data_IF_954449851414
#
_entry.id   IF_954449851414
#
_cell.length_a   1.000
_cell.length_b   1.000
_cell.length_c   1.000
_cell.angle_alpha   90.00
_cell.angle_beta   90.00
_cell.angle_gamma   90.00
#
_symmetry.space_group_name_H-M   'P 1'
#
loop_
_entity.id
_entity.type
_entity.pdbx_description
1 polymer ?
#
# COMPACT_ATOMS: atom_id res chain seq x y z
N UNK A 1 17.81 1.36 20.22
CA UNK A 1 18.54 0.14 19.38
C UNK A 1 18.18 0.63 17.85
N UNK A 2 19.09 0.20 17.13
CA UNK A 2 18.37 0.98 15.12
C UNK A 2 18.71 -0.40 14.67
N UNK A 3 17.15 0.06 14.08
CA UNK A 3 17.32 -1.50 12.75
C UNK A 3 17.45 -1.01 11.72
N UNK A 4 18.16 -1.69 10.58
CA UNK A 4 18.13 -2.47 9.05
C UNK A 4 16.92 -2.79 8.61
N UNK A 5 16.71 -1.64 7.97
CA UNK A 5 14.90 -1.68 7.12
C UNK A 5 15.02 -1.54 5.75
N UNK A 6 14.68 -3.17 4.90
CA UNK A 6 14.88 -3.36 3.84
C UNK A 6 13.71 -2.43 3.14
N UNK A 7 13.27 -1.76 2.16
CA UNK A 7 12.03 -1.07 1.50
C UNK A 7 12.21 -1.63 -0.10
N UNK A 8 11.33 -2.77 -0.62
CA UNK A 8 11.02 -2.99 -1.62
C UNK A 8 9.89 -2.21 -2.22
N UNK A 9 10.51 -0.98 -3.43
CA UNK A 9 10.25 0.46 -3.74
C UNK A 9 10.39 1.29 -3.71
N UNK A 10 11.46 2.32 -4.24
CA UNK A 10 11.92 4.06 -3.70
C UNK A 10 11.08 4.76 -4.35
N UNK A 11 9.69 4.45 -4.44
CA UNK A 11 8.67 6.06 -4.70
C UNK A 11 8.01 6.06 -3.12
N UNK A 12 7.17 5.31 -3.12
CA UNK A 12 6.10 5.30 -2.71
C UNK A 12 7.03 4.93 -1.01
N UNK A 13 7.43 3.62 -0.67
CA UNK A 13 8.71 3.39 0.30
C UNK A 13 9.22 4.55 0.59
N UNK A 14 9.72 5.54 -0.24
CA UNK A 14 10.49 6.80 0.70
C UNK A 14 9.78 7.34 1.67
N UNK A 15 8.18 7.22 2.03
CA UNK A 15 7.74 8.08 2.90
C UNK A 15 7.97 7.28 3.92
N UNK A 16 7.74 6.09 3.97
CA UNK A 16 8.18 5.31 5.22
C UNK A 16 9.41 5.06 5.73
N UNK A 17 10.20 5.12 4.37
CA UNK A 17 11.72 5.52 4.74
C UNK A 17 12.61 6.47 5.17
N UNK A 18 11.80 7.61 4.86
CA UNK A 18 12.34 8.99 5.55
C UNK A 18 11.86 9.00 7.06
N UNK A 19 10.47 8.35 7.34
CA UNK A 19 9.84 8.27 8.77
C UNK A 19 11.11 7.21 9.71
N UNK A 20 11.38 6.08 9.17
CA UNK A 20 12.17 5.45 9.57
C UNK A 20 13.61 6.09 10.03
N UNK A 21 14.26 6.70 8.96
CA UNK A 21 15.61 7.36 9.37
C UNK A 21 15.55 8.62 10.08
N UNK A 22 13.99 9.47 10.38
CA UNK A 22 14.02 10.65 11.27
C UNK A 22 14.11 9.83 12.62
N UNK A 23 13.24 8.44 12.44
CA UNK A 23 13.73 7.88 14.09
C UNK A 23 14.83 6.99 14.15
N UNK A 24 15.81 7.33 13.85
CA UNK A 24 17.54 6.97 13.58
C UNK A 24 17.66 5.42 13.35
N UNK A 25 16.73 5.02 12.63
CA UNK A 25 16.87 3.35 11.98
C UNK A 25 17.31 3.88 10.40
N UNK A 26 18.27 2.80 9.99
CA UNK A 26 18.95 2.99 8.52
C UNK A 26 17.76 2.09 7.38
N UNK A 27 17.69 2.28 6.32
CA UNK A 27 16.79 2.19 5.14
C UNK A 27 17.76 1.78 4.18
N UNK A 28 17.65 1.03 3.51
CA UNK A 28 17.83 0.41 1.96
C UNK A 28 16.62 0.19 1.52
N UNK A 29 16.42 1.20 0.25
CA UNK A 29 15.52 1.56 -0.73
C UNK A 29 15.64 0.37 -2.34
N UNK A 30 14.89 -0.46 -2.34
CA UNK A 30 15.58 -1.17 -3.22
C UNK A 30 14.59 -0.40 -4.90
N UNK A 31 15.27 -0.54 -6.10
CA UNK A 31 14.78 0.44 -7.18
C UNK A 31 15.91 -0.16 -8.02
N UNK A 32 15.50 0.78 -9.42
CA UNK A 32 16.30 0.32 -10.49
C UNK A 32 17.87 1.26 -10.38
N UNK A 33 18.86 0.84 -11.25
CA UNK A 33 19.99 1.53 -11.08
C UNK A 33 20.06 3.01 -11.11
N UNK A 34 19.44 3.59 -11.91
CA UNK A 34 19.13 4.95 -12.58
C UNK A 34 18.84 5.74 -11.01
N UNK A 35 17.42 5.16 -10.36
CA UNK A 35 17.37 5.83 -8.90
C UNK A 35 17.97 5.15 -8.19
N UNK A 36 19.11 4.33 -7.76
CA UNK A 36 20.03 3.85 -6.52
C UNK A 36 20.56 5.06 -6.79
N UNK A 37 21.74 5.31 -7.79
CA UNK A 37 22.93 5.93 -8.38
C UNK A 37 22.60 7.40 -7.97
N UNK A 38 20.84 7.74 -8.07
CA UNK A 38 20.80 9.15 -7.82
C UNK A 38 20.26 9.32 -6.35
N UNK A 39 19.93 8.18 -5.73
CA UNK A 39 19.36 8.55 -4.26
C UNK A 39 20.48 8.03 -3.26
N UNK A 40 21.66 7.56 -4.20
CA UNK A 40 22.99 7.57 -3.10
C UNK A 40 23.92 8.82 -3.37
N UNK A 41 23.58 9.57 -4.77
CA UNK A 41 24.17 11.04 -4.56
C UNK A 41 24.06 11.73 -3.79
N UNK A 42 22.40 12.23 -3.90
CA UNK A 42 21.80 13.43 -4.05
C UNK A 42 20.94 13.44 -2.60
N UNK A 43 20.65 11.84 -2.05
CA UNK A 43 19.23 11.43 -1.28
C UNK A 43 18.48 11.41 -1.62
N UNK A 44 17.39 11.08 -1.00
CA UNK A 44 15.75 11.60 -0.99
C UNK A 44 15.12 12.65 -0.47
N UNK A 45 14.00 13.48 -1.00
CA UNK A 45 13.56 14.62 -0.57
C UNK A 45 12.20 13.79 -0.57
N UNK A 46 11.49 14.51 0.84
CA UNK A 46 9.99 14.10 1.52
C UNK A 46 9.20 15.42 1.67
N UNK A 47 8.47 16.19 0.56
CA UNK A 47 7.59 17.35 0.89
C UNK A 47 6.66 16.98 1.63
N UNK A 48 6.08 17.29 2.98
CA UNK A 48 4.83 17.04 3.83
C UNK A 48 4.92 18.48 4.88
N UNK A 49 3.19 18.72 4.54
CA UNK A 49 3.04 19.69 5.13
C UNK A 49 2.53 19.23 6.77
N UNK A 50 2.82 19.94 7.39
CA UNK A 50 2.73 20.07 8.72
C UNK A 50 1.27 20.89 9.35
N UNK A 51 0.82 20.23 10.94
CA UNK A 51 -0.42 20.90 10.92
C UNK A 51 -0.34 22.99 11.28
N UNK A 52 -1.13 23.03 10.66
CA UNK A 52 -1.32 24.36 11.25
C UNK A 52 -0.54 25.18 10.26
N UNK A 53 0.38 24.96 9.00
CA UNK A 53 1.35 25.38 8.02
C UNK A 53 0.45 25.45 6.78
N UNK A 54 0.47 26.79 5.70
CA UNK A 54 0.60 26.42 4.83
C UNK A 54 1.16 25.95 3.32
N UNK A 55 2.30 25.96 3.66
CA UNK A 55 3.61 25.41 2.84
C UNK A 55 3.89 23.65 3.42
N UNK A 56 4.83 23.19 2.38
CA UNK A 56 5.14 21.95 2.38
C UNK A 56 6.30 22.26 3.02
N UNK A 57 6.94 21.02 3.84
CA UNK A 57 8.56 21.20 4.55
C UNK A 57 8.54 19.79 3.61
N UNK A 58 10.47 20.33 3.70
CA UNK A 58 10.88 19.25 2.74
C UNK A 58 11.91 18.33 3.76
N UNK A 59 11.68 17.28 3.86
CA UNK A 59 12.48 16.64 4.48
C UNK A 59 13.88 15.79 3.81
N UNK A 60 15.10 15.91 4.20
CA UNK A 60 16.19 15.10 2.88
C UNK A 60 16.76 14.43 3.76
N UNK A 61 16.73 13.02 3.30
CA UNK A 61 17.53 11.77 4.10
C UNK A 61 19.37 12.32 4.67
N UNK A 62 19.92 13.44 4.02
CA UNK A 62 20.88 13.21 4.59
C UNK A 62 20.91 14.46 5.97
N UNK A 63 19.41 15.07 6.00
CA UNK A 63 19.73 15.57 7.17
C UNK A 63 18.90 15.16 8.85
N UNK A 64 18.81 13.76 8.32
CA UNK A 64 17.97 13.33 9.46
C UNK A 64 19.28 11.98 9.94
N UNK A 65 18.54 11.54 11.18
CA UNK A 65 19.34 10.94 12.28
C UNK A 65 19.85 9.47 11.69
N UNK A 66 19.30 8.91 10.82
CA UNK A 66 19.41 7.42 10.20
C UNK A 66 19.76 7.83 8.70
N UNK A 67 20.06 6.89 8.43
CA UNK A 67 20.93 6.69 7.00
C UNK A 67 19.95 6.08 5.95
N UNK A 68 19.92 6.89 4.55
CA UNK A 68 19.39 6.07 3.83
C UNK A 68 20.30 5.79 2.36
N UNK A 69 20.08 4.64 2.29
CA UNK A 69 20.32 4.56 0.56
C UNK A 69 19.91 3.40 -0.09
N UNK A 70 19.83 3.24 -1.65
CA UNK A 70 19.36 2.72 -2.47
C UNK A 70 20.18 1.71 -3.22
N UNK A 71 20.07 0.35 -3.80
CA UNK A 71 20.53 -0.76 -4.31
C UNK A 71 19.30 -1.30 -5.07
N UNK A 72 20.13 -2.14 -5.98
CA UNK A 72 19.17 -2.50 -7.19
C UNK A 72 19.43 -3.90 -6.51
N UNK A 73 17.76 -4.93 -6.58
CA UNK A 73 17.87 -5.54 -5.97
C UNK A 73 18.80 -7.26 -6.01
N UNK A 74 19.00 -6.73 -7.13
CA UNK A 74 20.95 -8.01 -7.24
C UNK A 74 22.08 -7.75 -5.85
N UNK A 75 21.99 -6.17 -5.59
CA UNK A 75 23.17 -5.81 -4.83
C UNK A 75 22.83 -6.44 -3.09
N UNK A 76 21.37 -7.36 -2.61
CA UNK A 76 21.02 -6.83 -1.78
C UNK A 76 21.43 -8.06 -0.53
N UNK A 77 21.75 -8.38 0.38
CA UNK A 77 21.66 -9.51 0.91
C UNK A 77 21.08 -9.11 2.21
N UNK A 78 19.83 -10.24 1.54
CA UNK A 78 18.72 -10.05 2.82
C UNK A 78 18.89 -10.49 4.36
N UNK A 79 20.32 -10.74 4.97
CA UNK A 79 20.74 -11.13 6.36
C UNK A 79 20.88 -9.86 7.21
N UNK A 80 21.38 -8.84 6.54
CA UNK A 80 21.47 -7.50 6.86
C UNK A 80 20.46 -6.51 7.27
N UNK A 81 19.37 -7.24 7.47
CA UNK A 81 18.43 -6.49 7.47
C UNK A 81 17.50 -7.23 8.90
N UNK A 82 16.70 -6.43 9.57
CA UNK A 82 15.98 -6.98 10.79
C UNK A 82 14.06 -6.71 10.39
N UNK A 83 13.94 -5.75 8.94
CA UNK A 83 12.19 -5.76 9.02
C UNK A 83 12.82 -5.24 7.16
N UNK A 84 11.44 -6.06 6.45
CA UNK A 84 11.43 -5.30 4.89
C UNK A 84 9.99 -5.13 5.11
N UNK A 85 10.04 -3.68 4.44
CA UNK A 85 8.68 -3.25 3.54
C UNK A 85 8.35 -3.39 2.56
N UNK A 86 7.18 -3.97 1.86
CA UNK A 86 6.58 -4.25 0.70
C UNK A 86 5.60 -2.58 0.06
N UNK A 87 6.66 -2.31 -0.92
CA UNK A 87 6.27 -0.52 -1.16
C UNK A 87 6.01 -0.40 -2.35
N UNK A 88 6.11 -1.39 -3.30
CA UNK A 88 5.67 -1.77 -4.66
C UNK A 88 4.17 -2.13 -4.83
N UNK A 89 3.47 -2.02 -6.13
CA UNK A 89 2.31 -2.78 -6.54
C UNK A 89 2.67 -4.00 -7.14
N UNK A 90 1.39 -5.03 -6.53
CA UNK A 90 1.59 -6.19 -6.54
C UNK A 90 1.88 -6.56 -7.68
N UNK A 91 1.42 -6.41 -8.92
CA UNK A 91 1.96 -6.68 -10.13
C UNK A 91 3.58 -6.61 -10.08
N UNK A 92 4.45 -5.65 -9.46
CA UNK A 92 5.40 -5.62 -9.86
C UNK A 92 6.43 -6.85 -9.11
N UNK A 93 6.06 -8.11 -8.18
CA UNK A 93 6.85 -8.50 -7.47
C UNK A 93 6.52 -9.63 -8.43
N UNK A 94 5.71 -9.99 -9.61
CA UNK A 94 6.21 -10.76 -10.65
C UNK A 94 7.35 -10.57 -11.53
N UNK A 95 7.94 -9.43 -11.16
CA UNK A 95 9.45 -9.50 -11.84
C UNK A 95 10.33 -9.99 -11.93
N UNK A 96 10.81 -11.01 -12.29
CA UNK A 96 11.77 -11.94 -12.71
C UNK A 96 13.12 -11.53 -11.49
N UNK A 97 13.69 -10.06 -11.87
CA UNK A 97 14.34 -9.63 -10.97
C UNK A 97 14.42 -9.54 -9.28
N UNK A 98 13.22 -9.89 -8.91
CA UNK A 98 12.79 -10.01 -7.11
C UNK A 98 12.99 -11.50 -7.17
N UNK A 99 12.45 -12.47 -7.82
CA UNK A 99 12.32 -13.46 -7.17
C UNK A 99 13.59 -14.04 -6.38
N UNK A 100 14.96 -13.68 -6.76
CA UNK A 100 15.37 -14.54 -5.76
C UNK A 100 15.82 -13.49 -4.84
N UNK A 101 15.61 -12.32 -4.02
CA UNK A 101 15.46 -11.58 -2.99
C UNK A 101 14.03 -11.88 -2.37
N UNK A 102 12.94 -12.42 -3.01
CA UNK A 102 12.06 -12.75 -2.42
C UNK A 102 12.23 -14.25 -1.64
N UNK A 103 12.26 -14.99 -2.57
CA UNK A 103 12.59 -16.06 -2.07
C UNK A 103 13.67 -16.23 -0.70
N UNK A 104 14.78 -15.80 -0.75
CA UNK A 104 15.34 -15.34 0.26
C UNK A 104 14.73 -14.85 1.78
N UNK A 105 14.13 -13.59 1.33
CA UNK A 105 13.65 -13.17 2.53
C UNK A 105 12.03 -14.05 2.94
N UNK A 106 11.46 -14.83 2.07
CA UNK A 106 11.17 -16.11 2.78
C UNK A 106 11.71 -17.13 3.60
N UNK A 107 12.47 -17.86 2.83
CA UNK A 107 13.23 -18.37 3.32
C UNK A 107 13.90 -18.34 5.21
N UNK A 108 14.28 -16.89 5.31
CA UNK A 108 15.37 -17.00 6.15
C UNK A 108 14.05 -16.08 7.01
N UNK A 109 12.67 -16.11 6.93
CA UNK A 109 11.77 -15.42 7.97
C UNK A 109 11.50 -13.60 8.35
N UNK A 110 12.32 -13.31 7.25
CA UNK A 110 12.57 -11.57 7.66
C UNK A 110 10.88 -10.81 7.69
N UNK A 111 10.61 -10.41 9.17
CA UNK A 111 9.46 -9.55 9.11
C UNK A 111 8.92 -9.52 7.79
N UNK A 112 7.94 -9.23 7.47
CA UNK A 112 7.59 -8.15 5.99
C UNK A 112 6.33 -7.09 6.24
N UNK A 113 6.50 -6.13 6.29
CA UNK A 113 5.39 -5.28 6.42
C UNK A 113 4.89 -4.17 5.17
N UNK A 114 3.57 -4.96 4.42
CA UNK A 114 3.04 -4.21 3.72
C UNK A 114 2.34 -2.95 3.43
N UNK A 115 2.91 -2.04 2.68
CA UNK A 115 2.31 -0.73 2.85
C UNK A 115 1.25 -1.14 1.29
N UNK A 116 1.07 -1.90 0.48
CA UNK A 116 0.63 -2.13 -0.30
C UNK A 116 -0.70 -1.54 -0.60
N UNK A 117 -2.08 -1.07 -1.32
CA UNK A 117 -3.52 -1.65 -1.21
C UNK A 117 -3.63 -3.41 -1.21
N UNK A 118 -3.38 -3.97 -2.20
CA UNK A 118 -3.72 -5.30 -2.26
C UNK A 118 -2.65 -5.69 -1.29
N UNK A 119 -3.33 -7.34 -0.11
CA UNK A 119 -3.30 -7.83 0.42
C UNK A 119 -1.73 -8.57 -0.18
N UNK A 120 -1.02 -9.07 0.37
CA UNK A 120 -0.14 -10.16 -0.03
C UNK A 120 -0.92 -11.40 0.18
N UNK A 121 -1.19 -12.60 -0.61
CA UNK A 121 -2.19 -13.51 -0.52
C UNK A 121 -1.73 -14.24 1.04
N UNK A 122 -0.10 -14.45 1.78
CA UNK A 122 0.10 -15.04 2.68
C UNK A 122 -0.32 -14.38 3.76
N UNK A 123 -0.74 -12.82 3.86
CA UNK A 123 -1.52 -11.73 4.48
C UNK A 123 -2.68 -12.80 5.20
N UNK A 124 -2.89 -12.73 4.00
CA UNK A 124 -4.89 -13.37 3.88
C UNK A 124 -4.80 -14.65 4.76
N UNK A 125 -3.95 -15.58 4.68
CA UNK A 125 -4.29 -16.79 4.88
C UNK A 125 -3.80 -16.69 6.69
N UNK A 126 -3.35 -15.61 7.66
CA UNK A 126 -3.96 -15.57 8.36
C UNK A 126 -5.33 -15.15 9.16
N UNK A 127 -6.07 -14.97 8.01
CA UNK A 127 -7.91 -14.96 8.81
C UNK A 127 -8.48 -16.02 8.83
N UNK A 128 -9.12 -16.09 9.87
CA UNK A 128 -9.70 -17.55 10.50
C UNK A 128 -10.62 -17.39 9.62
N UNK A 129 -11.08 -19.09 9.20
CA UNK A 129 -12.29 -19.39 8.35
C UNK A 129 -11.94 -18.43 6.58
N UNK A 130 -11.33 -17.73 6.26
CA UNK A 130 -11.37 -17.55 5.48
C UNK A 130 -10.46 -18.50 4.01
N UNK A 131 -11.01 -19.13 3.27
CA UNK A 131 -10.45 -20.07 1.96
C UNK A 131 -9.74 -19.10 1.12
N UNK A 132 -8.42 -19.25 1.13
CA UNK A 132 -7.59 -18.82 -0.02
C UNK A 132 -7.02 -19.50 -1.27
N UNK A 133 -8.14 -20.31 -1.57
CA UNK A 133 -7.48 -21.29 -2.79
C UNK A 133 -8.11 -20.60 -3.74
N UNK A 134 -8.99 -20.30 -3.68
CA UNK A 134 -9.45 -19.71 -4.91
C UNK A 134 -9.10 -18.02 -5.14
N UNK A 135 -8.63 -17.46 -4.09
CA UNK A 135 -7.89 -16.04 -4.34
C UNK A 135 -7.25 -15.18 -5.05
N UNK A 136 -6.33 -16.36 -5.45
CA UNK A 136 -5.44 -16.56 -7.00
C UNK A 136 -5.43 -16.24 -7.95
N UNK A 137 -6.63 -15.17 -8.21
CA UNK A 137 -7.47 -15.32 -9.78
C UNK A 137 -7.41 -13.79 -9.81
N UNK A 138 -7.15 -13.06 -8.49
CA UNK A 138 -6.90 -12.02 -7.99
C UNK A 138 -5.51 -11.40 -8.20
N UNK A 139 -4.70 -12.27 -8.96
CA UNK A 139 -3.11 -11.46 -8.16
C UNK A 139 -2.54 -11.91 -9.44
N UNK A 140 -1.53 -11.05 -9.49
CA UNK A 140 -0.88 -11.07 -11.27
C UNK A 140 0.11 -12.72 -11.39
N UNK A 141 0.39 -12.76 -10.12
CA UNK A 141 1.47 -13.79 -10.08
C UNK A 141 1.11 -14.60 -8.28
N UNK A 142 0.45 -15.04 -8.45
CA UNK A 142 0.13 -15.95 -6.34
C UNK A 142 1.06 -16.37 -6.33
N UNK A 143 2.27 -16.96 -6.51
CA UNK A 143 3.35 -18.07 -6.33
C UNK A 143 4.03 -17.14 -6.09
N UNK A 144 4.52 -16.18 -6.08
CA UNK A 144 5.48 -15.02 -5.45
C UNK A 144 4.96 -15.22 -4.16
N UNK A 145 3.86 -15.78 -3.51
CA UNK A 145 3.06 -15.35 -1.51
C UNK A 145 3.75 -16.72 -1.25
N UNK A 146 4.10 -18.09 -1.71
CA UNK A 146 3.38 -19.57 -1.58
C UNK A 146 4.95 -19.80 -0.76
N UNK A 147 5.97 -18.62 -0.58
CA UNK A 147 6.86 -20.06 0.30
C UNK A 147 6.98 -18.74 1.58
N UNK A 148 6.45 -17.62 1.77
CA UNK A 148 6.12 -16.76 2.74
C UNK A 148 5.50 -17.17 3.66
N UNK A 149 6.24 -17.38 4.95
CA UNK A 149 5.25 -17.94 6.61
C UNK A 149 4.25 -16.80 6.62
N UNK A 150 3.03 -16.96 7.30
CA UNK A 150 1.99 -16.62 7.70
C UNK A 150 2.02 -15.14 8.23
N UNK A 151 3.03 -16.15 9.59
CA UNK A 151 3.42 -15.00 11.02
C UNK A 151 3.99 -13.72 10.58
N UNK A 152 4.84 -13.84 9.92
CA UNK A 152 5.82 -13.05 9.29
C UNK A 152 5.67 -11.77 8.18
N UNK A 153 4.41 -11.88 7.87
CA UNK A 153 3.17 -11.29 6.92
C UNK A 153 2.41 -10.06 7.46
N UNK A 154 3.16 -9.14 7.42
CA UNK A 154 1.85 -8.21 7.62
C UNK A 154 0.97 -7.47 6.54
N UNK A 155 0.27 -6.48 6.83
CA UNK A 155 -0.52 -5.22 6.45
C UNK A 155 -0.59 -4.05 7.19
N UNK A 156 -0.32 -2.98 6.17
CA UNK A 156 -0.97 -1.71 6.76
C UNK A 156 -1.85 -1.22 5.66
N UNK A 157 -2.58 -0.31 6.28
CA UNK A 157 -3.41 0.37 5.32
C UNK A 157 -2.65 1.95 4.80
N UNK A 158 -2.51 1.75 3.08
CA UNK A 158 -1.61 3.06 2.67
C UNK A 158 -2.23 3.94 2.56
N UNK A 159 -2.45 4.66 3.93
CA UNK A 159 -3.86 6.34 3.72
C UNK A 159 -2.71 7.54 3.62
N UNK A 160 -1.58 7.64 3.86
CA UNK A 160 -1.18 8.53 3.37
C UNK A 160 -1.33 8.72 1.70
N UNK A 161 -1.55 9.98 1.13
CA UNK A 161 -1.62 10.36 -0.24
C UNK A 161 -0.56 10.60 -0.81
N UNK A 162 0.25 9.98 -1.32
CA UNK A 162 1.66 10.90 -2.11
C UNK A 162 1.68 10.74 -3.24
N UNK A 163 2.52 10.87 -4.15
CA UNK A 163 2.86 10.68 -5.39
C UNK A 163 4.32 11.82 -5.89
N UNK A 164 4.92 11.25 -7.14
CA UNK A 164 6.08 12.18 -7.61
C UNK A 164 5.42 13.23 -8.41
N UNK A 165 6.06 13.88 -8.06
CA UNK A 165 5.79 14.97 -9.23
C UNK A 165 6.50 15.40 -10.46
N UNK A 166 5.16 14.86 -11.28
CA UNK A 166 6.23 14.41 -12.87
C UNK A 166 7.50 15.57 -13.37
N UNK A 167 7.57 17.21 -12.93
CA UNK A 167 8.44 18.06 -12.83
C UNK A 167 9.61 17.78 -11.93
N UNK A 168 9.93 17.07 -11.24
CA UNK A 168 10.63 16.36 -10.45
C UNK A 168 11.32 14.96 -10.30
N UNK A 169 12.65 15.45 -10.09
CA UNK A 169 13.77 13.86 -10.18
C UNK A 169 13.34 12.63 -9.31
N UNK A 170 13.16 11.50 -9.79
CA UNK A 170 12.68 10.37 -8.96
C UNK A 170 13.05 10.37 -7.49
N UNK A 171 13.62 11.48 -7.13
CA UNK A 171 14.00 11.52 -5.53
C UNK A 171 13.19 12.03 -4.63
N UNK A 172 12.50 12.68 -5.30
CA UNK A 172 11.02 13.25 -4.95
C UNK A 172 10.00 12.72 -4.59
N UNK A 173 9.45 13.06 -3.37
CA UNK A 173 7.96 12.40 -2.72
C UNK A 173 6.94 14.10 -2.54
N UNK A 174 6.24 14.07 -2.76
CA UNK A 174 5.21 14.70 -2.57
C UNK A 174 3.91 14.13 -1.78
N UNK A 175 3.83 14.82 -0.31
CA UNK A 175 2.39 14.32 0.16
C UNK A 175 1.35 14.87 0.17
N UNK A 176 0.01 15.00 -0.50
CA UNK A 176 -0.99 15.75 -0.55
C UNK A 176 -1.81 15.69 0.43
N UNK A 177 -1.60 14.57 1.20
CA UNK A 177 -2.41 13.83 2.44
C UNK A 177 -1.49 13.24 3.32
N UNK A 178 -1.43 14.03 4.56
CA UNK A 178 -0.35 13.38 5.50
C UNK A 178 -0.81 12.47 6.31
N UNK A 179 -1.83 11.16 6.22
CA UNK A 179 -2.57 10.59 7.47
C UNK A 179 -1.56 9.44 7.64
N UNK A 180 -2.15 8.73 8.72
CA UNK A 180 -1.47 7.39 9.31
C UNK A 180 -1.02 6.33 8.75
N UNK A 181 0.04 5.62 8.43
CA UNK A 181 0.45 4.00 8.05
C UNK A 181 -0.61 3.28 9.45
N UNK A 182 -1.33 2.82 9.35
CA UNK A 182 -2.20 1.51 9.87
C UNK A 182 -1.96 0.78 9.66
N UNK A 183 -0.80 -0.13 11.13
CA UNK A 183 -0.83 -1.79 10.76
C UNK A 183 -1.41 -2.79 11.61
N UNK A 184 -1.80 -3.97 10.81
CA UNK A 184 -2.25 -4.89 11.81
C UNK A 184 -0.39 -5.48 12.91
N UNK A 185 -0.81 -6.00 13.74
CA UNK A 185 0.44 -7.00 14.31
C UNK A 185 0.63 -8.45 13.00
N UNK A 186 2.25 -8.57 13.76
CA UNK A 186 2.79 -9.90 12.83
C UNK A 186 1.81 -11.36 13.64
N UNK A 187 1.86 -12.36 13.39
CA UNK A 187 1.47 -13.67 13.85
C UNK A 187 2.88 -14.06 15.20
N UNK A 188 4.37 -12.98 14.33
CA UNK A 188 5.50 -13.79 14.89
C UNK A 188 5.83 -12.23 16.22
N UNK A 189 5.62 -13.13 17.57
CA UNK A 189 5.79 -11.95 18.87
C UNK A 189 7.45 -11.59 18.76
N UNK A 190 8.42 -11.57 18.16
CA UNK A 190 10.12 -11.19 17.95
C UNK A 190 9.45 -10.26 17.01
N UNK A 191 9.00 -10.02 15.91
CA UNK A 191 8.52 -9.56 14.85
C UNK A 191 7.76 -8.10 15.46
N UNK A 192 6.62 -8.36 15.82
CA UNK A 192 5.74 -7.19 16.68
C UNK A 192 6.97 -6.83 17.61
N UNK A 193 7.50 -6.71 18.61
CA UNK A 193 9.02 -6.00 19.00
C UNK A 193 9.66 -5.13 18.29
N UNK A 194 9.94 -5.81 17.32
CA UNK A 194 10.34 -4.57 15.87
C UNK A 194 9.13 -3.50 16.22
N UNK A 195 8.19 -4.32 15.66
CA UNK A 195 7.19 -3.09 14.75
C UNK A 195 6.61 -2.10 15.70
N UNK A 196 7.04 -2.10 17.02
CA UNK A 196 6.03 -1.59 18.37
C UNK A 196 7.67 -0.63 18.20
N UNK A 197 8.46 -0.71 18.47
CA UNK A 197 9.59 0.03 18.45
C UNK A 197 9.78 0.95 17.23
N UNK A 198 9.56 0.71 16.41
CA UNK A 198 9.21 1.46 15.06
C UNK A 198 8.29 2.50 15.26
N UNK A 199 6.84 1.99 15.89
CA UNK A 199 5.95 3.01 15.45
C UNK A 199 6.14 4.02 16.53
N UNK A 200 6.60 3.70 18.01
CA UNK A 200 7.13 4.07 19.01
C UNK A 200 8.44 5.66 18.85
N UNK A 201 9.38 5.06 17.97
CA UNK A 201 10.34 6.06 17.57
C UNK A 201 10.33 7.15 16.33
N UNK A 202 9.32 6.25 15.51
CA UNK A 202 8.67 7.38 14.81
C UNK A 202 7.72 8.19 15.24
N UNK A 203 6.76 7.81 16.09
CA UNK A 203 5.59 8.97 17.53
C UNK A 203 6.52 9.53 17.93
N UNK A 204 8.21 9.26 18.14
CA UNK A 204 8.82 10.62 18.92
C UNK A 204 9.46 11.82 18.01
N UNK A 205 9.62 11.34 16.48
CA UNK A 205 10.17 11.97 15.64
C UNK A 205 9.67 13.91 15.83
N UNK A 206 10.61 14.84 15.91
CA UNK A 206 10.72 15.79 15.88
C UNK A 206 11.25 16.45 14.38
N UNK A 207 10.37 17.90 14.47
CA UNK A 207 11.41 19.02 13.02
C UNK A 207 11.34 19.98 13.74
N UNK A 208 12.90 20.56 13.73
CA UNK A 208 12.64 21.99 14.22
C UNK A 208 11.50 22.65 15.62
N UNK A 209 11.71 21.06 16.43
CA UNK A 209 10.69 21.35 17.66
C UNK A 209 9.23 21.02 17.72
N UNK A 210 8.54 20.99 16.29
CA UNK A 210 7.60 20.22 15.77
C UNK A 210 7.45 18.85 15.47
N UNK A 211 5.87 18.62 15.57
CA UNK A 211 5.28 16.73 15.73
C UNK A 211 5.47 16.92 14.12
N UNK A 212 6.40 16.28 13.61
CA UNK A 212 6.52 15.45 12.08
C UNK A 212 5.17 14.67 11.76
N UNK A 213 4.30 14.68 11.03
CA UNK A 213 3.08 14.58 10.47
C UNK A 213 3.47 13.19 9.50
N UNK A 214 2.49 12.03 9.49
CA UNK A 214 2.43 10.73 9.11
C UNK A 214 3.31 9.50 10.15
N UNK A 215 2.37 9.11 11.22
CA UNK A 215 3.06 8.01 12.05
C UNK A 215 2.76 6.46 11.46
N UNK A 216 3.33 5.67 12.20
CA UNK A 216 3.20 4.42 12.14
C UNK A 216 2.38 4.12 13.23
N UNK A 217 0.73 3.36 13.47
CA UNK A 217 0.13 2.91 14.30
C UNK A 217 -0.15 1.50 14.37
N UNK A 218 0.01 0.95 15.12
CA UNK A 218 0.05 -0.75 15.38
C UNK A 218 -1.54 -1.07 15.87
N UNK A 219 -2.26 -1.70 15.55
CA UNK A 219 -3.29 -2.39 15.84
C UNK A 219 -3.10 -3.93 16.16
N UNK A 220 -4.11 -4.26 17.13
CA UNK A 220 -3.96 -5.68 17.81
C UNK A 220 -5.42 -6.50 16.00
N UNK A 221 -5.94 -5.48 15.73
CA UNK A 221 -7.05 -5.89 14.73
C UNK A 221 -6.52 -6.24 13.58
N UNK A 222 -6.71 -7.88 12.78
CA UNK A 222 -6.24 -7.78 11.59
C UNK A 222 -6.55 -7.48 10.31
N UNK A 223 -8.30 -7.00 10.89
CA UNK A 223 -8.74 -6.35 9.89
C UNK A 223 -9.14 -4.58 9.55
N UNK A 224 -7.90 -4.27 10.69
CA UNK A 224 -8.02 -2.61 10.49
C UNK A 224 -7.61 -1.84 9.08
N UNK A 225 -6.33 -3.40 8.63
CA UNK A 225 -5.63 -2.84 7.15
C UNK A 225 -7.00 -2.50 6.31
N UNK A 226 -8.11 -3.55 6.38
CA UNK A 226 -8.82 -4.04 5.40
C UNK A 226 -10.10 -2.91 5.02
N UNK A 227 -10.03 -2.11 6.16
CA UNK A 227 -11.25 -1.06 6.28
C UNK A 227 -10.86 0.23 5.06
N UNK A 228 -9.85 0.16 4.44
CA UNK A 228 -9.75 0.86 3.13
C UNK A 228 -10.43 0.09 1.72
N UNK A 229 -10.72 -1.26 1.93
CA UNK A 229 -11.69 -1.78 0.99
C UNK A 229 -12.83 -1.44 0.70
N UNK A 230 -13.84 -0.36 1.04
CA UNK A 230 -14.47 -0.31 0.73
C UNK A 230 -14.35 0.97 0.36
N UNK A 231 -13.04 1.96 0.42
CA UNK A 231 -13.10 3.31 0.19
C UNK A 231 -12.62 2.78 -1.79
N UNK A 232 -11.86 1.73 -1.45
CA UNK A 232 -11.26 1.23 -2.52
C UNK A 232 -12.48 0.86 -4.23
N UNK A 233 -13.53 0.63 -3.79
CA UNK A 233 -14.73 -0.26 -4.12
C UNK A 233 -15.10 0.64 -4.71
N UNK A 234 -15.75 1.42 -3.43
CA UNK A 234 -16.65 3.15 -3.90
C UNK A 234 -15.82 3.70 -4.19
N UNK A 235 -14.69 3.94 -4.70
CA UNK A 235 -14.38 5.33 -5.51
C UNK A 235 -13.11 5.01 -6.31
N UNK A 236 -12.33 4.11 -6.07
CA UNK A 236 -10.98 4.10 -6.95
C UNK A 236 -11.43 3.18 -8.35
N UNK A 237 -11.64 1.92 -7.83
CA UNK A 237 -12.47 1.18 -9.29
C UNK A 237 -12.86 1.66 -9.58
N UNK A 238 -14.11 2.11 -9.26
CA UNK A 238 -14.78 2.82 -9.90
C UNK A 238 -14.59 4.56 -10.99
N UNK A 239 -13.50 4.77 -10.46
CA UNK A 239 -13.07 5.52 -11.40
C UNK A 239 -12.65 5.12 -12.56
N UNK A 240 -12.43 3.82 -13.44
CA UNK A 240 -12.27 3.31 -14.24
C UNK A 240 -13.71 2.72 -14.86
N UNK A 241 -13.72 3.42 -16.37
CA UNK A 241 -14.70 3.63 -17.17
C UNK A 241 -14.52 3.03 -18.51
N UNK A 242 -15.70 2.61 -19.06
CA UNK A 242 -15.41 2.45 -20.54
C UNK A 242 -15.02 3.52 -21.29
N UNK A 243 -15.11 4.68 -21.55
CA UNK A 243 -14.47 5.69 -21.64
C UNK A 243 -13.50 6.42 -20.98
N UNK A 244 -13.35 7.67 -20.90
CA UNK A 244 -12.66 8.13 -20.07
C UNK A 244 -12.66 7.86 -18.43
N UNK A 245 -11.18 7.96 -17.80
CA UNK A 245 -11.56 8.16 -16.29
C UNK A 245 -12.33 9.14 -15.95
N UNK A 246 -12.50 8.89 -14.74
CA UNK A 246 -13.16 10.26 -14.04
C UNK A 246 -12.53 10.18 -12.52
N UNK A 247 -12.96 11.40 -12.01
CA UNK A 247 -12.51 11.52 -10.46
C UNK A 247 -12.65 10.77 -9.54
N UNK A 248 -12.16 10.58 -8.41
CA UNK A 248 -12.89 10.18 -6.94
C UNK A 248 -14.02 10.13 -6.37
N UNK A 249 -13.87 11.49 -6.64
CA UNK A 249 -15.19 12.79 -6.17
C UNK A 249 -15.84 12.61 -6.74
N UNK A 250 -16.16 12.21 -8.59
CA UNK A 250 -17.05 12.13 -9.02
C UNK A 250 -17.75 10.86 -9.02
N UNK A 251 -16.74 9.58 -9.25
CA UNK A 251 -17.06 8.03 -8.77
C UNK A 251 -18.28 8.14 -7.54
N UNK A 252 -17.85 9.02 -6.08
CA UNK A 252 -18.84 9.08 -5.41
C UNK A 252 -19.71 9.80 -5.02
N UNK A 253 -19.46 10.56 -5.81
CA UNK A 253 -20.60 11.79 -5.45
C UNK A 253 -21.99 11.84 -6.28
N UNK A 254 -21.20 11.12 -7.79
CA UNK A 254 -22.76 11.28 -8.52
C UNK A 254 -23.76 10.36 -8.28
N UNK A 255 -23.64 9.89 -8.11
CA UNK A 255 -24.68 9.15 -7.09
C UNK A 255 -23.93 8.30 -5.74
N UNK A 256 -25.04 8.87 -4.79
CA UNK A 256 -24.57 8.68 -3.42
C UNK A 256 -24.94 7.69 -2.40
N UNK A 257 -26.16 6.90 -3.11
CA UNK A 257 -27.13 6.17 -3.08
C UNK A 257 -26.38 4.63 -3.64
N UNK A 258 -25.87 4.94 -4.49
CA UNK A 258 -24.89 3.25 -5.19
C UNK A 258 -23.32 3.65 -4.25
N UNK A 259 -23.07 4.78 -4.37
CA UNK A 259 -22.17 4.91 -3.39
C UNK A 259 -22.19 3.89 -1.66
N UNK A 260 -22.96 4.55 -1.26
CA UNK A 260 -23.33 3.61 0.17
C UNK A 260 -23.72 2.43 -0.03
N UNK A 261 -24.33 2.29 -0.63
CA UNK A 261 -24.91 0.66 -1.08
C UNK A 261 -23.20 -0.30 -0.97
N UNK A 262 -22.50 0.55 -1.90
CA UNK A 262 -21.45 -0.52 -2.60
C UNK A 262 -20.54 -0.72 -0.72
N UNK A 263 -20.26 0.58 -0.52
CA UNK A 263 -19.62 0.65 0.48
C UNK A 263 -19.84 0.04 1.98
N UNK A 264 -21.22 0.07 2.18
CA UNK A 264 -22.21 -0.99 3.15
C UNK A 264 -21.56 -2.30 2.94
N UNK A 265 -21.61 -2.98 1.69
CA UNK A 265 -21.48 -4.17 0.85
C UNK A 265 -20.07 -4.64 1.71
N UNK A 266 -19.60 -3.63 0.78
CA UNK A 266 -17.73 -4.18 1.17
C UNK A 266 -17.32 -4.03 2.99
N UNK A 267 -18.23 -3.30 3.52
CA UNK A 267 -18.01 -3.47 5.12
C UNK A 267 -18.75 -4.75 5.99
N UNK A 268 -20.19 -4.96 5.06
CA UNK A 268 -20.38 -6.34 5.90
C UNK A 268 -19.18 -7.48 5.20
N UNK A 269 -18.74 -7.87 4.28
CA UNK A 269 -17.93 -8.45 3.53
C UNK A 269 -16.79 -8.47 5.20
N UNK A 270 -16.15 -7.67 5.14
CA UNK A 270 -14.93 -7.83 6.37
C UNK A 270 -15.68 -7.67 7.50
N UNK A 271 -16.54 -7.56 7.77
CA UNK A 271 -17.39 -8.09 9.13
C UNK A 271 -17.70 -9.53 9.40
N UNK A 272 -18.09 -10.15 8.17
CA UNK A 272 -18.70 -11.50 8.28
C UNK A 272 -17.32 -12.17 8.01
N UNK A 273 -16.33 -11.87 7.47
CA UNK A 273 -14.35 -12.09 8.40
C UNK A 273 -14.35 -12.20 9.66
N UNK A 274 -14.67 -11.55 10.07
CA UNK A 274 -14.54 -11.21 11.80
C UNK A 274 -14.00 -9.57 11.92
N UNK A 275 -14.44 -9.00 11.41
CA UNK A 275 -13.89 -7.56 11.48
C UNK A 275 -14.79 -6.92 12.41
N UNK A 276 -14.38 -5.96 13.51
CA UNK A 276 -15.20 -5.44 14.31
C UNK A 276 -16.01 -4.09 13.96
N UNK A 277 -16.84 -3.95 14.24
CA UNK A 277 -17.73 -2.72 13.72
C UNK A 277 -16.91 -1.27 13.66
N UNK A 278 -16.02 -1.01 14.76
CA UNK A 278 -15.41 0.03 15.24
C UNK A 278 -13.89 -0.14 13.88
N UNK A 279 -14.15 -1.08 13.69
CA UNK A 279 -12.62 -0.78 12.30
C UNK A 279 -12.93 -0.45 11.49
N UNK A 280 -13.89 -0.17 10.92
CA UNK A 280 -14.73 0.52 9.74
C UNK A 280 -14.30 2.22 10.11
N UNK A 281 -14.06 2.40 8.79
CA UNK A 281 -14.02 3.58 8.50
C UNK A 281 -16.01 4.70 8.35
N UNK A 282 -16.28 5.51 9.04
CA UNK A 282 -18.36 5.90 8.33
C UNK A 282 -18.16 6.20 7.07
N UNK A 283 -19.24 5.87 6.17
CA UNK A 283 -19.35 6.09 5.17
C UNK A 283 -19.26 7.90 5.27
N UNK A 284 -19.65 8.51 5.87
CA UNK A 284 -20.26 9.94 6.01
C UNK A 284 -18.70 10.80 6.11
N UNK A 285 -17.78 10.12 6.73
CA UNK A 285 -16.32 10.22 6.92
C UNK A 285 -15.74 10.75 5.42
N UNK A 286 -15.79 8.94 4.76
CA UNK A 286 -15.59 8.89 3.24
C UNK A 286 -16.23 9.86 2.62
N UNK A 287 -17.28 10.08 2.28
CA UNK A 287 -17.79 11.24 1.83
C UNK A 287 -17.28 12.68 1.45
N UNK A 288 -17.32 13.22 2.46
CA UNK A 288 -16.59 14.38 2.77
C UNK A 288 -14.55 14.18 2.50
N UNK A 289 -14.23 13.55 2.94
CA UNK A 289 -13.13 12.87 2.35
C UNK A 289 -12.91 13.59 1.29
N UNK A 290 -13.80 12.50 0.44
CA UNK A 290 -14.03 12.13 -1.14
C UNK A 290 -14.11 13.82 -2.31
N UNK A 291 -14.63 14.55 -1.42
CA UNK A 291 -15.08 16.17 -1.73
C UNK A 291 -13.59 16.01 -2.71
N UNK A 292 -12.62 16.38 -2.04
CA UNK A 292 -11.23 16.94 -2.27
C UNK A 292 -10.48 16.04 -3.17
N UNK A 293 -10.90 14.58 -3.86
CA UNK A 293 -10.42 13.99 -4.45
C UNK A 293 -10.60 14.25 -5.84
N UNK A 294 -10.33 14.86 -6.22
CA UNK A 294 -10.66 15.78 -8.25
C UNK A 294 -9.86 15.25 -8.61
N UNK A 295 -8.93 14.26 -8.31
CA UNK A 295 -8.25 13.05 -9.58
C UNK A 295 -8.52 11.54 -9.53
N UNK A 296 -8.41 11.01 -10.98
CA UNK A 296 -8.93 9.67 -10.86
C UNK A 296 -7.37 8.94 -10.02
N UNK A 297 -8.11 7.67 -10.03
CA UNK A 297 -7.17 6.62 -8.93
C UNK A 297 -5.82 6.40 -9.49
N UNK A 298 -5.13 6.06 -8.77
CA UNK A 298 -4.17 5.26 -9.18
C UNK A 298 -4.17 4.23 -10.03
N UNK A 299 -5.34 3.37 -9.77
CA UNK A 299 -5.56 2.45 -10.99
C UNK A 299 -6.16 3.29 -12.49
N UNK A 300 -7.13 3.77 -12.16
CA UNK A 300 -7.00 4.11 -13.26
C UNK A 300 -6.37 5.13 -13.99
N UNK A 301 -5.64 5.91 -13.67
CA UNK A 301 -4.73 6.50 -14.54
C UNK A 301 -3.79 5.54 -14.74
N UNK A 302 -3.12 4.37 -14.59
CA UNK A 302 -2.63 3.01 -14.84
C UNK A 302 -2.97 2.47 -16.01
N UNK A 303 -4.32 2.38 -15.94
CA UNK A 303 -5.07 1.50 -16.82
C UNK A 303 -5.30 2.48 -17.85
N UNK A 304 -5.49 3.92 -18.38
CA UNK A 304 -5.66 4.79 -19.07
C UNK A 304 -4.42 4.97 -19.75
N UNK A 305 -3.48 4.73 -19.16
CA UNK A 305 -2.02 5.14 -19.61
C UNK A 305 -1.27 3.79 -20.36
N UNK A 306 -2.09 2.68 -20.31
CA UNK A 306 -1.91 1.27 -20.89
C UNK A 306 -1.53 0.11 -20.40
N UNK A 307 -1.34 0.21 -18.78
CA UNK A 307 -1.20 -0.62 -18.25
C UNK A 307 -1.92 -1.74 -18.00
N UNK A 308 -1.29 -3.29 -18.69
CA UNK A 308 -2.57 -3.87 -18.74
C UNK A 308 -2.25 -5.25 -16.91
N UNK A 309 -1.76 -4.76 -16.40
CA UNK A 309 -1.60 -5.25 -14.97
C UNK A 309 -2.08 -4.12 -13.95
N UNK A 310 -2.69 -4.42 -12.94
CA UNK A 310 -3.08 -3.51 -11.48
C UNK A 310 -3.27 -4.56 -10.61
N UNK A 311 -3.21 -3.93 -9.48
CA UNK A 311 -3.85 -4.42 -8.25
C UNK A 311 -5.05 -4.78 -8.29
N UNK A 312 -5.53 -6.29 -7.96
CA UNK A 312 -7.25 -6.24 -8.30
C UNK A 312 -8.10 -6.61 -6.94
N UNK A 313 -7.86 -5.72 -5.93
CA UNK A 313 -8.88 -5.83 -5.01
C UNK A 313 -9.86 -5.67 -4.88
N UNK A 314 -10.80 -5.11 -6.60
CA UNK A 314 -12.09 -5.21 -6.99
C UNK A 314 -12.58 -7.03 -7.30
N UNK A 315 -11.62 -7.59 -7.44
CA UNK A 315 -11.39 -9.18 -7.52
C UNK A 315 -11.50 -9.87 -6.44
N UNK A 316 -10.86 -9.56 -5.56
CA UNK A 316 -10.57 -10.06 -4.21
C UNK A 316 -11.72 -9.95 -3.59
N UNK A 317 -12.47 -9.07 -3.37
CA UNK A 317 -13.59 -8.70 -2.55
C UNK A 317 -14.75 -9.80 -3.41
N UNK A 318 -14.53 -9.25 -4.55
CA UNK A 318 -16.05 -10.35 -5.52
C UNK A 318 -15.70 -11.87 -4.58
N UNK A 319 -14.38 -12.47 -4.99
CA UNK A 319 -14.27 -14.11 -4.95
C UNK A 319 -14.45 -14.34 -3.31
N UNK A 320 -14.26 -13.39 -2.43
CA UNK A 320 -14.42 -13.24 -0.86
C UNK A 320 -15.91 -13.30 -0.70
N UNK A 321 -16.53 -12.00 -0.94
CA UNK A 321 -18.57 -12.37 -1.11
C UNK A 321 -18.65 -13.08 -1.53
N UNK A 322 -18.02 -13.72 -3.08
CA UNK A 322 -18.99 -14.98 -3.67
C UNK A 322 -18.82 -16.18 -2.44
N UNK A 323 -17.81 -16.73 -1.82
CA UNK A 323 -17.39 -17.60 -1.08
C UNK A 323 -18.43 -17.25 0.14
N UNK A 324 -18.97 -16.20 0.69
CA UNK A 324 -19.51 -16.01 1.75
C UNK A 324 -20.65 -16.03 1.42
N UNK A 325 -21.34 -16.52 0.18
CA UNK A 325 -23.20 -16.70 -0.44
C UNK A 325 -23.30 -14.85 -0.62
N UNK A 326 -22.44 -14.06 -0.69
CA UNK A 326 -23.01 -12.75 -1.50
C UNK A 326 -22.96 -12.47 -1.97
N UNK A 327 -23.35 -11.30 -3.03
CA UNK A 327 -22.96 -10.43 -4.15
C UNK A 327 -23.80 -9.39 -4.22
N UNK A 328 -22.69 -8.39 -5.11
CA UNK A 328 -23.23 -6.88 -5.40
C UNK A 328 -22.81 -6.83 -6.95
N UNK A 329 -23.69 -6.33 -7.65
CA UNK A 329 -24.44 -6.12 -9.07
C UNK A 329 -23.68 -4.98 -9.71
N UNK A 330 -23.34 -4.12 -8.61
CA UNK A 330 -22.27 -2.94 -8.92
C UNK A 330 -20.80 -3.41 -8.98
N UNK A 331 -20.48 -4.20 -8.17
CA UNK A 331 -18.92 -4.60 -8.12
C UNK A 331 -18.71 -5.63 -9.05
N UNK A 332 -19.47 -6.42 -9.42
CA UNK A 332 -19.26 -7.44 -10.58
C UNK A 332 -19.71 -6.69 -12.42
N UNK A 333 -19.91 -5.46 -12.23
CA UNK A 333 -19.98 -4.67 -13.48
C UNK A 333 -18.64 -3.79 -13.61
N UNK A 334 -18.27 -3.35 -12.29
CA UNK A 334 -16.86 -2.89 -11.93
C UNK A 334 -16.32 -3.49 -12.34
N UNK A 335 -16.12 -5.12 -11.83
CA UNK A 335 -15.08 -5.86 -12.11
C UNK A 335 -14.80 -5.98 -13.65
N UNK A 336 -16.33 -6.45 -14.19
CA UNK A 336 -16.05 -6.85 -16.04
C UNK A 336 -15.46 -5.05 -16.74
N UNK A 337 -15.70 -4.21 -15.93
CA UNK A 337 -15.48 -3.33 -16.73
C UNK A 337 -13.69 -3.18 -16.73
N UNK A 338 -13.11 -3.61 -15.65
CA UNK A 338 -11.86 -3.47 -15.28
C UNK A 338 -10.95 -4.65 -16.32
N UNK A 339 -11.48 -5.93 -16.07
CA UNK A 339 -10.97 -6.72 -17.05
C UNK A 339 -11.33 -6.58 -18.29
N UNK A 340 -12.09 -5.49 -19.38
CA UNK A 340 -12.27 -4.93 -20.63
C UNK A 340 -11.18 -4.30 -20.85
N UNK A 341 -10.73 -3.71 -20.10
CA UNK A 341 -9.90 -1.97 -20.34
C UNK A 341 -8.52 -2.55 -19.98
N UNK A 342 -8.02 -3.62 -18.78
CA UNK A 342 -6.92 -4.49 -19.10
C UNK A 342 -6.64 -5.44 -20.23
N UNK A 343 -7.57 -6.29 -20.84
CA UNK A 343 -7.71 -6.88 -21.84
C UNK A 343 -7.33 -6.13 -23.02
N UNK A 344 -7.67 -4.96 -23.57
CA UNK A 344 -7.54 -4.27 -24.09
C UNK A 344 -6.13 -3.27 -24.06
N UNK A 345 -5.92 -3.49 -23.21
CA UNK A 345 -4.08 -2.88 -22.90
C UNK A 345 -3.04 -4.28 -23.14
N UNK A 346 -3.02 -5.31 -23.21
CA UNK A 346 -1.91 -6.39 -23.58
C UNK A 346 -1.83 -6.59 -25.17
N UNK A 347 -0.32 -6.48 -25.78
CA UNK A 347 -0.66 -6.29 -26.40
C UNK A 347 -0.79 -7.62 -27.53
N UNK A 348 -1.77 -7.42 -28.38
CA UNK A 348 -2.22 -8.56 -29.62
C UNK A 348 -0.43 -9.43 -30.35
N UNK A 349 0.06 -10.19 -29.85
CA UNK A 349 1.06 -10.73 -30.17
C UNK A 349 0.45 -10.82 -31.53
N UNK A 350 1.12 -9.98 -32.51
CA UNK A 350 1.10 -10.41 -34.08
C UNK A 350 2.23 -11.40 -33.99
#
# INVERSE_FOLDING_TARGET
MTYNVLILGASYGSLLGTKLAMAGHNVTLVCRSKTAELINAEGTEVRVKFKGEDEHRSIFSDDVSGKVRALTPQGVVVQDYDMVGLAMQEPQYAHHTLRTILIRIAEEKIPCLSIMNMPPLTFLKRIEGLDTSKLGASYTDPTVWDRFDPDFMTLCSPDPQAFRPPEEKANVLHVGLPTNFKASEFGDFKANKILYKLEEDIASTRLDGNDVPVKLRVYKSIFVPLAKWSMLLTGNYRCITREQPRSIRDAVHNDLKKSQEIYQFVDEVAQRLGADPTDRVPFDKYVKASENLVKPSSAARAVSAGAPFIERVDVLVKLIAEDLGLSNRDINETVEIVDEKLSSNIPILG
#
